data_IF_822352966644
#
_entry.id   IF_822352966644
#
_cell.length_a   1.000
_cell.length_b   1.000
_cell.length_c   1.000
_cell.angle_alpha   90.00
_cell.angle_beta   90.00
_cell.angle_gamma   90.00
#
_symmetry.space_group_name_H-M   'P 1'
#
loop_
_entity.id
_entity.type
_entity.pdbx_description
1 polymer ?
#
# COMPACT_ATOMS: atom_id res chain seq x y z
N UNK A 1 -36.67 22.64 18.48
CA UNK A 1 -34.94 21.80 18.26
C UNK A 1 -34.80 21.58 16.96
N UNK A 2 -34.20 22.14 15.94
CA UNK A 2 -33.47 21.82 14.66
C UNK A 2 -33.19 20.40 14.40
N UNK A 3 -33.44 19.75 13.83
CA UNK A 3 -32.82 18.62 13.53
C UNK A 3 -31.89 19.14 12.58
N UNK A 4 -30.31 18.48 13.39
CA UNK A 4 -29.25 19.04 12.79
C UNK A 4 -28.76 17.93 11.42
N UNK A 5 -28.91 17.98 10.46
CA UNK A 5 -28.52 17.29 8.90
C UNK A 5 -27.59 16.06 9.80
N UNK A 6 -27.37 15.11 8.84
CA UNK A 6 -26.65 13.86 8.76
C UNK A 6 -25.66 14.47 8.35
N UNK A 7 -25.75 15.62 7.27
CA UNK A 7 -24.55 15.89 6.32
C UNK A 7 -24.17 17.39 7.24
N UNK A 8 -24.64 18.10 8.28
CA UNK A 8 -24.19 18.85 9.31
C UNK A 8 -22.97 18.10 9.88
N UNK A 9 -23.18 17.07 10.64
CA UNK A 9 -22.72 16.11 11.26
C UNK A 9 -21.67 15.17 10.48
N UNK A 10 -21.66 14.90 9.04
CA UNK A 10 -20.38 14.37 9.03
C UNK A 10 -19.32 15.62 8.48
N UNK A 11 -19.83 16.77 7.88
CA UNK A 11 -18.79 17.86 7.85
C UNK A 11 -18.10 18.52 9.03
N UNK A 12 -18.90 18.00 10.37
CA UNK A 12 -18.39 18.90 11.05
C UNK A 12 -17.18 17.90 11.85
N UNK A 13 -17.44 15.95 11.63
CA UNK A 13 -16.44 15.25 11.75
C UNK A 13 -15.43 15.70 10.89
N UNK A 14 -15.84 15.77 9.85
CA UNK A 14 -14.74 15.79 8.95
C UNK A 14 -13.69 16.68 9.19
N UNK A 15 -14.08 18.17 9.27
CA UNK A 15 -13.02 19.60 9.94
C UNK A 15 -12.32 19.13 11.22
N UNK A 16 -13.34 18.03 12.41
CA UNK A 16 -12.68 17.88 13.33
C UNK A 16 -11.35 17.33 12.84
N UNK A 17 -11.78 15.83 12.26
CA UNK A 17 -10.67 14.87 12.54
C UNK A 17 -9.52 15.97 11.49
N UNK A 18 -9.57 16.73 10.37
CA UNK A 18 -8.51 17.57 9.50
C UNK A 18 -7.69 18.54 11.00
N UNK A 19 -8.58 18.79 11.37
CA UNK A 19 -7.49 19.91 12.45
C UNK A 19 -6.72 18.98 13.93
N UNK A 20 -7.52 18.05 14.16
CA UNK A 20 -6.81 17.01 15.06
C UNK A 20 -5.17 16.06 14.30
N UNK A 21 -5.71 16.29 13.30
CA UNK A 21 -4.11 15.57 12.35
C UNK A 21 -3.23 16.31 12.51
N UNK A 22 -3.34 18.05 12.02
CA UNK A 22 -2.89 18.91 12.13
C UNK A 22 -2.34 19.12 13.27
N UNK A 23 -2.70 19.45 14.29
CA UNK A 23 -2.45 19.36 15.65
C UNK A 23 -1.31 18.09 15.95
N UNK A 24 -1.64 16.90 15.32
CA UNK A 24 -0.63 16.01 15.47
C UNK A 24 0.67 16.13 14.80
N UNK A 25 0.65 16.37 13.69
CA UNK A 25 1.71 16.89 12.83
C UNK A 25 2.64 18.11 13.26
N UNK A 26 2.30 19.30 13.65
CA UNK A 26 2.73 20.00 14.48
C UNK A 26 3.09 19.83 15.56
N UNK A 27 3.04 18.75 16.45
CA UNK A 27 3.14 18.25 17.83
C UNK A 27 4.11 17.78 17.38
N UNK A 28 4.20 16.84 16.17
CA UNK A 28 5.43 16.30 16.19
C UNK A 28 6.65 16.88 15.58
N UNK A 29 6.52 18.04 14.84
CA UNK A 29 7.68 18.95 14.06
C UNK A 29 7.80 19.61 15.30
N UNK A 30 7.43 19.82 15.93
CA UNK A 30 7.90 20.46 17.69
C UNK A 30 8.87 20.00 18.30
N UNK A 31 8.38 18.23 18.75
CA UNK A 31 9.15 17.85 19.18
C UNK A 31 10.72 17.77 18.87
N UNK A 32 10.52 17.52 17.53
CA UNK A 32 11.89 17.70 16.96
C UNK A 32 12.42 18.71 17.16
N UNK A 33 11.69 19.75 16.68
CA UNK A 33 12.43 20.91 16.67
C UNK A 33 13.11 21.05 18.12
N UNK A 34 12.88 20.69 19.25
CA UNK A 34 13.11 20.64 20.53
C UNK A 34 14.49 19.79 20.64
N UNK A 35 14.51 19.10 19.94
CA UNK A 35 15.70 18.48 20.20
C UNK A 35 17.19 18.83 19.98
N UNK A 36 18.39 18.30 20.84
CA UNK A 36 19.36 19.30 19.79
C UNK A 36 20.04 18.45 18.90
N UNK A 37 20.88 18.65 18.08
CA UNK A 37 21.59 18.24 16.81
C UNK A 37 22.11 16.84 17.19
N UNK A 38 22.14 16.31 18.50
CA UNK A 38 23.20 15.30 18.92
C UNK A 38 21.92 13.55 18.92
N UNK A 39 20.97 14.64 19.92
CA UNK A 39 19.45 13.81 19.81
C UNK A 39 18.62 13.62 18.91
N UNK A 40 18.31 14.32 17.35
CA UNK A 40 18.18 14.43 16.40
C UNK A 40 18.70 13.27 15.50
N UNK A 41 20.31 13.21 15.16
CA UNK A 41 21.12 11.73 14.80
C UNK A 41 20.93 10.89 15.83
N UNK A 42 20.91 11.15 16.99
CA UNK A 42 20.60 9.29 17.67
C UNK A 42 19.01 8.99 17.46
N UNK A 43 17.60 9.88 17.37
CA UNK A 43 16.84 9.43 16.94
C UNK A 43 16.91 9.11 15.26
N UNK A 44 16.72 9.65 14.41
CA UNK A 44 17.17 9.46 13.33
C UNK A 44 17.93 7.95 12.61
N UNK A 45 19.06 8.01 13.22
CA UNK A 45 19.72 6.25 13.44
C UNK A 45 18.48 5.44 14.01
N UNK A 46 18.23 5.89 15.00
CA UNK A 46 17.37 4.70 15.41
C UNK A 46 15.96 4.28 14.85
N UNK A 47 15.54 5.40 14.14
CA UNK A 47 13.79 5.05 13.06
C UNK A 47 15.08 4.65 12.02
N UNK A 48 16.00 5.01 11.27
CA UNK A 48 16.50 4.08 10.15
C UNK A 48 16.74 2.78 10.35
N UNK A 49 17.35 1.99 11.73
CA UNK A 49 17.40 0.99 11.67
C UNK A 49 16.13 0.15 11.63
N UNK A 50 14.94 0.51 12.43
CA UNK A 50 14.12 0.03 12.87
C UNK A 50 13.42 -0.27 11.38
N UNK A 51 13.20 0.70 10.24
CA UNK A 51 12.91 1.41 8.53
C UNK A 51 13.50 -0.04 8.23
N UNK A 52 14.83 0.09 7.83
CA UNK A 52 15.89 -1.33 7.39
C UNK A 52 15.37 -2.49 7.79
N UNK A 53 15.25 -2.83 9.18
CA UNK A 53 14.96 -4.16 9.87
C UNK A 53 13.48 -4.55 9.46
N UNK A 54 12.80 -3.73 9.20
CA UNK A 54 11.14 -3.93 9.43
C UNK A 54 11.02 -4.00 7.59
N UNK A 55 11.12 -3.14 6.76
CA UNK A 55 10.89 -2.96 5.25
C UNK A 55 12.01 -3.85 4.21
N UNK A 56 13.05 -4.39 4.76
CA UNK A 56 14.11 -4.62 4.10
C UNK A 56 14.49 -5.95 4.44
N UNK A 57 14.86 -6.30 5.85
CA UNK A 57 15.40 -7.68 6.47
C UNK A 57 14.62 -8.82 6.24
N UNK A 58 13.35 -8.07 7.10
CA UNK A 58 11.75 -8.72 6.98
C UNK A 58 10.35 -8.87 6.91
N UNK A 59 10.78 -7.75 5.02
CA UNK A 59 9.62 -7.58 4.44
C UNK A 59 8.35 -7.63 5.03
N UNK A 60 8.35 -7.30 6.20
CA UNK A 60 7.28 -7.24 7.21
C UNK A 60 6.06 -6.21 7.02
N UNK A 61 4.24 -6.85 6.89
CA UNK A 61 3.71 -5.87 6.46
C UNK A 61 3.55 -4.15 7.39
N UNK A 62 3.33 -3.61 6.61
CA UNK A 62 2.87 -1.76 7.24
C UNK A 62 2.51 -1.98 9.17
N UNK A 63 1.77 -3.13 9.45
CA UNK A 63 1.38 -3.23 10.62
C UNK A 63 1.92 -3.69 11.39
N UNK A 64 2.32 -5.09 11.03
CA UNK A 64 3.67 -5.92 11.78
C UNK A 64 5.03 -4.51 12.45
N UNK A 65 5.42 -3.69 11.14
CA UNK A 65 6.53 -3.00 11.60
C UNK A 65 5.89 -2.06 12.62
N UNK A 66 4.95 -1.58 12.51
CA UNK A 66 4.52 -0.61 13.25
C UNK A 66 4.14 -1.24 14.92
N UNK A 67 3.81 -2.42 14.74
CA UNK A 67 3.16 -2.84 16.24
C UNK A 67 4.28 -3.62 16.92
N UNK A 68 5.03 -4.71 16.09
CA UNK A 68 6.18 -5.53 16.28
C UNK A 68 7.76 -4.75 16.35
N UNK A 69 8.38 -3.83 15.40
CA UNK A 69 8.92 -3.67 15.12
C UNK A 69 9.28 -2.39 15.84
N UNK A 70 8.30 -1.41 15.75
CA UNK A 70 8.55 0.18 17.00
C UNK A 70 8.06 -0.09 18.11
N UNK A 71 6.78 -1.41 18.75
CA UNK A 71 6.14 -1.53 19.55
C UNK A 71 5.51 -0.18 19.84
N UNK A 72 4.60 -0.31 18.67
CA UNK A 72 3.43 1.17 18.57
C UNK A 72 1.96 0.53 19.26
N UNK A 73 1.62 1.13 19.57
CA UNK A 73 -0.13 0.30 19.64
C UNK A 73 -0.81 0.60 18.16
N UNK A 74 -2.11 0.40 18.19
CA UNK A 74 -3.12 0.80 17.19
C UNK A 74 -3.22 2.24 16.62
N UNK A 75 -3.25 2.91 17.76
CA UNK A 75 -3.24 4.66 17.44
C UNK A 75 -2.08 5.38 16.57
N UNK A 76 -1.02 4.47 16.19
CA UNK A 76 -0.22 5.23 15.13
C UNK A 76 -0.04 4.75 13.88
N UNK A 77 -1.12 4.07 13.37
CA UNK A 77 -1.44 3.55 12.29
C UNK A 77 -1.89 4.90 11.46
N UNK A 78 -2.80 5.75 11.93
CA UNK A 78 -3.60 6.98 11.01
C UNK A 78 -2.25 7.97 11.14
N UNK A 79 -1.42 8.34 12.04
CA UNK A 79 -0.24 9.26 12.49
C UNK A 79 0.72 8.77 11.68
N UNK A 80 1.48 7.63 11.43
CA UNK A 80 2.36 7.11 10.32
C UNK A 80 1.78 6.94 9.23
N UNK A 81 0.30 6.92 9.15
CA UNK A 81 -0.11 6.82 7.38
C UNK A 81 0.39 8.65 7.42
N UNK A 82 -0.10 9.46 8.24
CA UNK A 82 -0.24 10.64 7.69
C UNK A 82 1.45 11.09 7.64
N UNK A 83 2.07 11.10 8.50
CA UNK A 83 3.75 11.45 8.25
C UNK A 83 4.52 11.04 7.31
N UNK A 84 3.81 10.17 6.24
CA UNK A 84 4.13 9.67 4.82
C UNK A 84 4.57 8.08 5.14
N UNK A 85 4.42 7.42 5.83
CA UNK A 85 5.51 6.01 5.97
C UNK A 85 4.75 4.78 5.39
N UNK A 86 3.21 5.18 4.83
CA UNK A 86 2.22 3.87 3.94
C UNK A 86 2.92 4.18 3.04
N UNK A 87 2.94 5.35 2.49
CA UNK A 87 3.48 5.42 0.76
C UNK A 87 5.13 5.24 0.98
N UNK A 88 6.29 5.44 2.04
CA UNK A 88 7.33 5.08 1.88
C UNK A 88 7.25 3.74 1.62
N UNK A 89 6.62 2.59 3.05
CA UNK A 89 6.35 1.26 2.56
C UNK A 89 6.04 0.71 1.33
N UNK A 90 4.65 1.63 0.75
CA UNK A 90 4.25 0.95 -0.63
C UNK A 90 5.09 1.19 -1.63
N UNK A 91 6.38 2.28 -1.15
CA UNK A 91 7.18 2.08 -2.35
C UNK A 91 8.20 1.21 -2.47
N UNK A 92 8.68 0.65 -1.16
CA UNK A 92 9.98 0.07 -0.77
C UNK A 92 9.20 -1.61 -1.19
N UNK A 93 7.98 -1.94 -0.52
CA UNK A 93 7.32 -2.94 -0.81
C UNK A 93 6.71 -3.43 -1.87
N UNK A 94 6.91 -4.26 -2.67
CA UNK A 94 6.76 -4.53 -4.10
C UNK A 94 5.28 -5.02 -4.08
N UNK A 95 4.54 -5.11 -2.47
CA UNK A 95 3.06 -5.76 -2.59
C UNK A 95 3.14 -6.96 -2.62
N UNK A 96 2.15 -7.84 -1.67
CA UNK A 96 2.17 -9.26 -2.68
C UNK A 96 1.39 -9.15 -4.08
N UNK A 97 2.32 -8.19 -4.52
CA UNK A 97 2.54 -8.67 -6.29
C UNK A 97 2.07 -10.51 -6.00
N UNK A 98 1.13 -10.93 -6.60
CA UNK A 98 2.03 -12.66 -6.59
C UNK A 98 2.87 -12.72 -7.34
N UNK A 99 4.24 -13.75 -6.53
CA UNK A 99 5.26 -14.05 -6.83
C UNK A 99 5.27 -14.35 -8.48
N UNK A 100 6.02 -13.84 -9.38
CA UNK A 100 5.81 -13.58 -10.98
C UNK A 100 5.24 -15.13 -11.88
N UNK A 101 5.87 -16.00 -11.00
CA UNK A 101 5.02 -17.46 -11.08
C UNK A 101 3.82 -17.55 -10.95
N UNK A 102 3.27 -16.84 -9.45
CA UNK A 102 1.49 -16.92 -9.31
C UNK A 102 0.90 -16.34 -10.09
N UNK A 103 1.59 -14.94 -10.66
CA UNK A 103 1.04 -14.23 -12.13
C UNK A 103 0.47 -14.81 -13.33
N UNK A 104 2.14 -15.64 -13.19
CA UNK A 104 2.49 -16.60 -14.54
C UNK A 104 0.80 -17.25 -14.57
N UNK A 105 1.23 -18.27 -13.93
CA UNK A 105 0.01 -19.12 -13.63
C UNK A 105 -1.44 -18.62 -13.44
N UNK A 106 -1.98 -17.67 -12.63
CA UNK A 106 -3.16 -16.99 -13.02
C UNK A 106 -3.38 -16.89 -14.62
N UNK A 107 -2.63 -15.99 -15.10
CA UNK A 107 -2.54 -16.00 -16.38
C UNK A 107 -2.79 -16.69 -17.35
N UNK A 108 -2.33 -17.60 -16.87
CA UNK A 108 -2.15 -19.01 -17.84
C UNK A 108 -3.44 -19.83 -17.96
N UNK A 109 -4.00 -19.93 -17.02
CA UNK A 109 -5.74 -20.59 -16.40
C UNK A 109 -6.33 -19.64 -17.30
N UNK A 110 -6.14 -18.62 -17.04
CA UNK A 110 -7.07 -17.58 -18.14
C UNK A 110 -7.75 -17.77 -19.38
N UNK A 111 -5.57 -17.81 -20.09
CA UNK A 111 -5.84 -18.04 -21.64
C UNK A 111 -6.43 -19.41 -21.90
N UNK A 112 -6.31 -20.36 -21.45
CA UNK A 112 -6.19 -21.42 -21.49
C UNK A 112 -8.25 -21.83 -21.38
N UNK A 113 -8.69 -20.82 -20.38
CA UNK A 113 -9.85 -20.50 -20.54
C UNK A 113 -10.73 -20.29 -21.27
N UNK A 114 -9.74 -19.27 -22.18
CA UNK A 114 -10.27 -18.23 -22.92
C UNK A 114 -10.26 -18.99 -24.29
N UNK A 115 -9.33 -19.43 -24.48
CA UNK A 115 -8.66 -20.28 -25.48
C UNK A 115 -10.10 -21.65 -25.91
N UNK A 116 -10.27 -22.30 -24.42
CA UNK A 116 -11.18 -23.29 -24.65
C UNK A 116 -12.88 -22.17 -25.44
N UNK A 117 -12.71 -21.38 -25.09
CA UNK A 117 -14.30 -20.69 -25.15
C UNK A 117 -14.08 -20.26 -26.26
N UNK A 118 -13.02 -19.89 -26.82
CA UNK A 118 -12.96 -19.28 -28.30
C UNK A 118 -13.51 -20.45 -29.36
N UNK A 119 -13.17 -21.74 -29.17
CA UNK A 119 -12.65 -23.19 -30.00
C UNK A 119 -14.33 -23.89 -30.12
N UNK A 120 -15.22 -22.88 -29.07
CA UNK A 120 -16.64 -23.56 -29.05
C UNK A 120 -17.57 -22.76 -29.38
N UNK A 121 -17.38 -21.46 -30.53
CA UNK A 121 -17.95 -20.14 -30.94
C UNK A 121 -18.01 -20.87 -32.69
N UNK A 122 -19.39 -20.69 -33.69
CA UNK A 122 -19.28 -20.97 -34.52
C UNK A 122 -19.18 -19.53 -35.60
N UNK A 123 -19.49 -18.53 -35.08
CA UNK A 123 -18.71 -17.06 -35.68
C UNK A 123 -19.12 -15.85 -34.84
N UNK A 124 -17.75 -15.14 -34.33
CA UNK A 124 -18.01 -13.89 -33.58
C UNK A 124 -16.77 -13.83 -32.17
N UNK A 125 -15.97 -14.44 -32.55
CA UNK A 125 -14.72 -14.87 -31.26
C UNK A 125 -13.42 -13.74 -31.46
N UNK A 126 -13.76 -12.86 -32.39
CA UNK A 126 -12.56 -12.09 -32.31
C UNK A 126 -11.90 -11.18 -31.21
N UNK A 127 -12.86 -10.70 -30.26
CA UNK A 127 -12.29 -10.06 -29.47
C UNK A 127 -11.82 -11.30 -27.61
N UNK A 128 -12.03 -12.70 -28.32
CA UNK A 128 -11.14 -13.33 -27.12
C UNK A 128 -10.49 -13.61 -27.77
N UNK A 129 -9.82 -13.78 -29.18
CA UNK A 129 -8.76 -13.69 -29.93
C UNK A 129 -7.74 -12.81 -30.05
N UNK A 130 -8.11 -11.48 -29.42
CA UNK A 130 -7.22 -10.23 -29.23
C UNK A 130 -7.20 -10.11 -27.32
N UNK A 131 -8.05 -10.76 -26.70
CA UNK A 131 -7.43 -11.09 -25.14
C UNK A 131 -6.81 -12.34 -24.99
N UNK A 132 -7.19 -13.23 -25.78
CA UNK A 132 -5.73 -13.92 -25.80
C UNK A 132 -4.45 -13.64 -25.66
N UNK A 133 -4.15 -12.55 -27.16
CA UNK A 133 -2.77 -12.47 -27.45
C UNK A 133 -2.33 -11.41 -26.48
N UNK A 134 -2.79 -10.75 -26.22
CA UNK A 134 -3.08 -9.39 -24.90
C UNK A 134 -2.59 -10.29 -23.75
N UNK A 135 -2.96 -11.12 -23.40
CA UNK A 135 -2.31 -11.88 -22.12
C UNK A 135 -1.19 -12.88 -22.39
N UNK A 136 -1.30 -13.17 -23.23
CA UNK A 136 0.03 -14.24 -24.15
C UNK A 136 1.21 -13.06 -23.93
N UNK A 137 1.14 -11.98 -24.34
CA UNK A 137 2.22 -11.11 -24.04
C UNK A 137 2.48 -10.78 -23.16
N UNK A 138 1.73 -10.73 -21.71
CA UNK A 138 1.99 -10.16 -20.48
C UNK A 138 2.48 -11.41 -19.55
N UNK A 139 2.37 -12.37 -20.09
CA UNK A 139 3.01 -13.66 -19.48
C UNK A 139 4.37 -13.31 -20.24
N UNK A 140 4.79 -13.08 -21.28
CA UNK A 140 5.93 -12.75 -22.23
C UNK A 140 7.26 -11.98 -21.38
N UNK A 141 6.18 -10.81 -20.85
CA UNK A 141 7.13 -9.96 -20.08
C UNK A 141 7.46 -10.26 -18.80
N UNK A 142 6.24 -10.49 -18.85
CA UNK A 142 6.42 -10.99 -17.05
C UNK A 142 7.83 -12.27 -16.79
N UNK A 143 7.41 -13.21 -18.08
CA UNK A 143 8.97 -14.42 -17.75
C UNK A 143 10.20 -13.60 -18.44
N UNK A 144 9.97 -12.71 -19.17
CA UNK A 144 11.76 -11.85 -19.58
C UNK A 144 11.91 -10.75 -18.00
N UNK A 145 11.44 -10.39 -17.15
CA UNK A 145 11.64 -9.97 -15.94
C UNK A 145 11.92 -10.99 -14.93
N UNK A 146 12.01 -12.53 -15.27
CA UNK A 146 12.50 -13.53 -14.25
C UNK A 146 13.69 -14.04 -14.53
#
# INVERSE_FOLDING_TARGET
MSTESLEDKFELACNTFTIAMKEIEEKSEQYWNSLTKEQQLDVFCAISRRIYLGEIEQQGSYRYILYEIFGFNTEAYIQAQDAGYLAIHNSIYPGQSPSDHVKIDVLTREVERLKKKYKSMDHDGGHYNTAISVLEERIREIVQTL
#
